data_IF_036321601069
#
_entry.id   IF_036321601069
#
_cell.length_a   1.000
_cell.length_b   1.000
_cell.length_c   1.000
_cell.angle_alpha   90.00
_cell.angle_beta   90.00
_cell.angle_gamma   90.00
#
_symmetry.space_group_name_H-M   'P 1'
#
loop_
_entity.id
_entity.type
_entity.pdbx_description
1 polymer ?
#
# COMPACT_ATOMS: atom_id res chain seq x y z
N UNK A 1 9.82 -28.46 -2.85
CA UNK A 1 10.13 -28.15 -1.73
C UNK A 1 9.93 -26.70 -0.82
N UNK A 2 10.93 -26.00 -1.81
CA UNK A 2 10.86 -24.49 -1.65
C UNK A 2 9.75 -23.59 -1.14
N UNK A 3 8.13 -23.96 -1.92
CA UNK A 3 7.32 -23.57 -2.03
C UNK A 3 6.55 -23.47 -0.45
N UNK A 4 6.77 -25.03 -0.46
CA UNK A 4 6.26 -25.51 0.84
C UNK A 4 6.09 -24.66 2.28
N UNK A 5 7.28 -23.93 2.25
CA UNK A 5 7.64 -23.48 3.16
C UNK A 5 7.24 -21.73 3.89
N UNK A 6 6.51 -21.22 2.77
CA UNK A 6 5.85 -20.11 2.23
C UNK A 6 4.26 -19.75 2.37
N UNK A 7 4.08 -18.31 2.71
CA UNK A 7 2.46 -18.21 2.70
C UNK A 7 2.17 -18.17 1.60
N UNK A 8 1.15 -18.15 0.74
CA UNK A 8 0.13 -18.64 0.15
C UNK A 8 0.35 -16.78 -0.81
N UNK A 9 0.96 -15.56 0.37
CA UNK A 9 1.22 -14.45 -0.88
C UNK A 9 2.59 -14.65 -1.76
N UNK A 10 3.70 -15.06 -0.71
CA UNK A 10 4.78 -15.51 -1.35
C UNK A 10 5.06 -16.33 -2.23
N UNK A 11 4.47 -17.34 -2.47
CA UNK A 11 3.94 -18.09 -3.52
C UNK A 11 3.61 -17.73 -4.70
N UNK A 12 2.44 -16.84 -4.74
CA UNK A 12 2.11 -16.24 -5.74
C UNK A 12 3.59 -14.98 -6.20
N UNK A 13 4.21 -14.58 -5.75
CA UNK A 13 5.03 -13.56 -6.10
C UNK A 13 6.58 -14.13 -6.20
N UNK A 14 6.45 -15.45 -6.56
CA UNK A 14 7.49 -16.38 -6.80
C UNK A 14 7.18 -17.05 -7.76
N UNK A 15 6.07 -16.92 -8.48
CA UNK A 15 5.30 -17.76 -9.88
C UNK A 15 5.57 -16.83 -10.39
N UNK A 16 4.99 -15.27 -10.03
CA UNK A 16 5.30 -14.15 -11.00
C UNK A 16 6.50 -13.93 -11.34
N UNK A 17 7.50 -14.18 -10.39
CA UNK A 17 9.44 -13.77 -10.36
C UNK A 17 9.03 -14.93 -11.80
N UNK A 18 8.72 -16.15 -11.44
CA UNK A 18 9.15 -17.45 -12.82
C UNK A 18 9.19 -17.12 -13.89
N UNK A 19 7.45 -16.79 -13.85
CA UNK A 19 6.80 -16.25 -14.86
C UNK A 19 7.58 -15.47 -15.52
N UNK A 20 7.97 -13.61 -15.14
CA UNK A 20 8.80 -12.89 -15.51
C UNK A 20 9.72 -13.00 -16.01
N UNK A 21 10.49 -14.33 -15.65
CA UNK A 21 11.85 -15.23 -16.24
C UNK A 21 11.48 -15.65 -17.16
N UNK A 22 10.39 -16.71 -17.53
CA UNK A 22 10.32 -17.25 -18.63
C UNK A 22 10.15 -16.50 -19.86
N UNK A 23 9.03 -15.59 -19.81
CA UNK A 23 8.95 -14.16 -20.07
C UNK A 23 10.03 -13.74 -20.82
N UNK A 24 11.03 -13.19 -20.09
CA UNK A 24 12.13 -12.74 -20.69
C UNK A 24 13.16 -13.77 -21.49
N UNK A 25 13.25 -14.91 -20.60
CA UNK A 25 13.64 -15.79 -21.48
C UNK A 25 13.53 -16.20 -23.30
N UNK A 26 11.83 -15.98 -23.11
CA UNK A 26 11.67 -16.30 -24.60
C UNK A 26 11.66 -14.86 -25.35
N UNK A 27 11.20 -13.90 -25.04
CA UNK A 27 11.38 -12.72 -25.40
C UNK A 27 12.72 -12.08 -26.10
N UNK A 28 14.02 -12.80 -25.26
CA UNK A 28 15.45 -12.02 -25.88
C UNK A 28 16.42 -13.78 -26.77
N UNK A 29 16.58 -12.84 -28.23
CA UNK A 29 16.66 -13.51 -28.71
C UNK A 29 18.28 -14.99 -28.56
N UNK A 30 19.32 -14.03 -27.69
CA UNK A 30 20.14 -14.42 -27.06
C UNK A 30 19.66 -15.83 -25.88
N UNK A 31 18.87 -16.04 -25.26
CA UNK A 31 18.27 -16.32 -24.62
C UNK A 31 17.00 -17.30 -24.77
N UNK A 32 16.34 -17.42 -26.20
CA UNK A 32 15.28 -18.13 -26.35
C UNK A 32 15.49 -19.16 -26.29
N UNK A 33 16.76 -20.13 -26.67
CA UNK A 33 17.20 -21.24 -26.72
C UNK A 33 16.30 -22.19 -25.33
N UNK A 34 16.26 -20.79 -24.08
CA UNK A 34 16.32 -21.80 -22.69
C UNK A 34 14.60 -21.78 -22.63
N UNK A 35 14.14 -21.25 -23.35
CA UNK A 35 12.64 -20.43 -23.17
C UNK A 35 11.62 -21.50 -22.22
N UNK A 36 11.60 -22.68 -22.86
CA UNK A 36 11.21 -24.13 -22.45
C UNK A 36 11.85 -24.42 -20.93
N UNK A 37 13.35 -25.02 -21.14
CA UNK A 37 13.83 -25.14 -19.83
C UNK A 37 15.02 -24.65 -19.74
N UNK A 38 15.43 -23.96 -18.11
CA UNK A 38 17.06 -24.08 -18.04
C UNK A 38 17.77 -24.40 -16.71
N UNK A 39 18.68 -24.90 -17.06
CA UNK A 39 19.65 -25.70 -16.09
C UNK A 39 19.93 -24.13 -14.70
N UNK A 40 19.84 -24.40 -13.58
CA UNK A 40 20.36 -23.25 -12.61
C UNK A 40 21.65 -22.93 -13.08
N UNK A 41 22.17 -23.81 -13.20
CA UNK A 41 23.99 -23.52 -13.26
C UNK A 41 23.89 -22.71 -14.67
N UNK A 42 23.38 -22.42 -15.28
CA UNK A 42 23.14 -22.10 -16.78
C UNK A 42 23.25 -20.39 -16.39
N UNK A 43 22.30 -20.03 -15.15
CA UNK A 43 22.27 -18.94 -15.39
C UNK A 43 23.09 -18.00 -14.15
N UNK A 44 23.40 -16.85 -15.20
CA UNK A 44 24.70 -16.22 -15.18
C UNK A 44 24.74 -15.13 -14.57
N UNK A 45 25.74 -14.08 -14.41
CA UNK A 45 25.36 -13.15 -14.02
C UNK A 45 25.32 -11.94 -14.87
N UNK A 46 25.53 -12.38 -16.36
CA UNK A 46 25.54 -11.33 -17.31
C UNK A 46 23.56 -11.89 -17.94
N UNK A 47 23.26 -12.99 -17.64
CA UNK A 47 21.99 -12.92 -17.85
C UNK A 47 20.73 -12.43 -16.77
N UNK A 48 21.27 -12.76 -15.50
CA UNK A 48 20.88 -11.68 -14.24
C UNK A 48 20.63 -10.31 -14.80
N UNK A 49 21.83 -9.72 -14.90
CA UNK A 49 21.65 -8.05 -15.54
C UNK A 49 20.36 -7.70 -16.54
N UNK A 50 20.44 -8.29 -17.69
CA UNK A 50 19.47 -7.90 -18.70
C UNK A 50 17.94 -8.70 -18.32
N UNK A 51 17.95 -9.62 -17.26
CA UNK A 51 17.15 -9.43 -16.69
C UNK A 51 16.71 -8.68 -15.84
N UNK A 52 17.43 -8.08 -14.94
CA UNK A 52 17.12 -6.64 -14.51
C UNK A 52 16.62 -5.48 -15.12
N UNK A 53 17.32 -5.18 -16.40
CA UNK A 53 16.91 -4.61 -17.70
C UNK A 53 15.64 -4.85 -18.12
N UNK A 54 15.27 -6.17 -18.29
CA UNK A 54 14.22 -6.18 -18.99
C UNK A 54 12.95 -5.85 -17.77
N UNK A 55 13.16 -6.23 -16.64
CA UNK A 55 12.01 -5.56 -15.48
C UNK A 55 12.18 -4.43 -15.21
N UNK A 56 12.44 -3.94 -15.42
CA UNK A 56 12.75 -2.09 -15.43
C UNK A 56 12.00 -1.62 -16.35
N UNK A 57 11.88 -2.16 -18.04
CA UNK A 57 11.51 -1.56 -19.00
C UNK A 57 9.75 -1.96 -18.51
N UNK A 58 9.41 -2.77 -17.76
CA UNK A 58 8.03 -3.91 -17.99
C UNK A 58 7.32 -3.67 -16.29
N UNK A 59 7.74 -2.62 -15.64
CA UNK A 59 7.41 -2.54 -14.10
C UNK A 59 8.08 -0.98 -13.67
N UNK A 60 6.72 -0.46 -13.19
CA UNK A 60 6.76 1.13 -12.26
C UNK A 60 7.20 0.95 -11.14
N UNK A 61 7.88 1.86 -10.60
CA UNK A 61 8.20 2.32 -9.01
C UNK A 61 9.11 0.99 -8.39
N UNK A 62 8.19 0.05 -7.46
CA UNK A 62 8.77 -0.86 -6.72
C UNK A 62 8.72 -2.36 -7.30
N UNK A 63 7.86 -2.13 -8.08
CA UNK A 63 7.25 -3.78 -9.29
C UNK A 63 8.21 -4.48 -9.14
N UNK A 64 9.50 -3.68 -10.07
CA UNK A 64 10.94 -4.69 -10.43
C UNK A 64 11.47 -5.27 -9.68
N UNK A 65 11.43 -4.31 -8.26
CA UNK A 65 12.43 -4.37 -7.56
C UNK A 65 12.16 -5.95 -6.68
N UNK A 66 10.85 -5.65 -6.32
CA UNK A 66 10.05 -6.81 -5.59
C UNK A 66 9.79 -8.24 -6.47
N UNK A 67 9.84 -8.18 -7.75
CA UNK A 67 9.80 -9.54 -8.58
C UNK A 67 11.21 -9.61 -8.46
N UNK A 68 12.47 -8.83 -8.44
CA UNK A 68 13.58 -9.69 -8.61
C UNK A 68 13.89 -10.11 -6.93
N UNK A 69 13.58 -9.34 -6.08
CA UNK A 69 13.98 -9.61 -4.54
C UNK A 69 13.34 -11.52 -4.26
N UNK A 70 12.17 -11.68 -5.10
CA UNK A 70 11.73 -12.91 -4.89
C UNK A 70 12.30 -14.10 -5.62
N UNK A 71 12.90 -13.79 -7.04
CA UNK A 71 14.04 -14.58 -7.73
C UNK A 71 15.11 -14.64 -7.25
N UNK A 72 15.70 -13.33 -6.41
CA UNK A 72 17.23 -13.55 -5.70
C UNK A 72 16.70 -14.79 -3.96
N UNK A 73 15.65 -14.55 -3.95
CA UNK A 73 15.49 -16.39 -2.55
C UNK A 73 15.52 -17.29 -3.71
N UNK A 74 14.68 -17.24 -4.53
CA UNK A 74 14.87 -18.71 -5.19
C UNK A 74 16.23 -19.20 -5.52
N UNK A 75 17.12 -18.33 -5.93
CA UNK A 75 18.28 -18.46 -6.73
C UNK A 75 19.34 -19.13 -5.23
N UNK A 76 19.11 -17.97 -3.82
CA UNK A 76 19.59 -18.93 -2.47
C UNK A 76 19.58 -20.10 -1.95
N UNK A 77 18.16 -19.97 -2.11
CA UNK A 77 17.58 -21.56 -1.85
C UNK A 77 18.35 -22.52 -3.31
N UNK A 78 18.32 -22.04 -3.94
CA UNK A 78 19.31 -23.06 -5.03
C UNK A 78 20.43 -23.71 -4.91
N UNK A 79 21.50 -22.27 -4.21
CA UNK A 79 22.70 -22.65 -3.93
C UNK A 79 22.78 -23.27 -2.25
N UNK A 80 21.78 -23.50 -1.72
CA UNK A 80 21.57 -23.73 -0.41
C UNK A 80 21.11 -25.27 -0.16
N UNK A 81 20.97 -25.86 -1.67
CA UNK A 81 20.35 -27.37 -2.12
C UNK A 81 21.34 -27.66 -3.20
N UNK A 82 22.21 -26.83 -3.10
CA UNK A 82 23.83 -27.73 -4.37
C UNK A 82 23.28 -27.78 -5.86
N UNK A 83 22.46 -26.96 -6.07
CA UNK A 83 22.07 -27.20 -7.30
C UNK A 83 22.82 -25.74 -8.37
N UNK A 84 23.27 -24.92 -7.38
CA UNK A 84 23.80 -23.82 -8.22
C UNK A 84 25.13 -23.89 -7.24
N UNK A 85 26.79 -23.97 -7.57
CA UNK A 85 28.16 -23.04 -7.10
C UNK A 85 27.98 -21.90 -6.45
N UNK A 86 27.20 -21.11 -7.09
CA UNK A 86 27.22 -19.91 -6.74
C UNK A 86 26.00 -19.01 -7.54
N UNK A 87 25.24 -17.74 -6.36
CA UNK A 87 24.27 -17.38 -6.11
C UNK A 87 24.65 -16.17 -7.49
N UNK A 88 24.37 -16.28 -8.58
CA UNK A 88 24.51 -15.16 -9.62
C UNK A 88 23.89 -13.64 -9.55
N UNK A 89 23.01 -14.02 -8.69
CA UNK A 89 22.45 -12.15 -7.78
C UNK A 89 23.39 -11.65 -7.10
N UNK A 90 24.38 -12.27 -6.72
CA UNK A 90 25.38 -11.80 -5.87
C UNK A 90 25.68 -10.01 -6.25
N UNK A 91 25.51 -9.03 -5.44
CA UNK A 91 25.83 -7.22 -5.40
C UNK A 91 24.94 -6.79 -6.51
N UNK A 92 23.78 -7.39 -7.36
CA UNK A 92 22.92 -7.14 -7.89
C UNK A 92 21.93 -6.68 -7.55
N UNK A 93 21.53 -5.04 -7.63
CA UNK A 93 20.22 -4.56 -6.68
C UNK A 93 19.20 -4.11 -8.14
N UNK A 94 18.18 -3.65 -7.31
CA UNK A 94 17.46 -2.63 -8.73
C UNK A 94 17.32 -1.76 -7.73
N UNK A 95 17.51 -0.11 -8.00
CA UNK A 95 17.10 0.87 -7.46
C UNK A 95 15.74 1.37 -7.60
N UNK A 96 15.22 1.70 -6.92
CA UNK A 96 13.75 1.92 -6.70
C UNK A 96 13.32 3.56 -6.83
N UNK A 97 13.12 3.99 -8.02
CA UNK A 97 12.18 5.58 -8.54
C UNK A 97 11.19 5.84 -7.50
N UNK A 98 11.72 6.76 -5.87
CA UNK A 98 10.50 6.86 -5.27
C UNK A 98 9.99 7.69 -5.66
N UNK A 99 10.32 8.93 -6.89
CA UNK A 99 9.48 9.55 -7.53
C UNK A 99 8.27 9.09 -8.33
N UNK A 100 8.46 7.71 -8.67
CA UNK A 100 7.55 7.33 -9.68
C UNK A 100 6.74 6.26 -8.84
N UNK A 101 6.64 6.66 -7.01
CA UNK A 101 5.77 6.00 -5.89
C UNK A 101 4.92 6.62 -5.24
N UNK A 102 4.81 8.44 -5.97
CA UNK A 102 3.97 9.55 -5.03
C UNK A 102 2.55 9.00 -5.49
N UNK A 103 1.62 8.82 -4.52
CA UNK A 103 0.02 8.52 -4.35
C UNK A 103 -0.47 9.88 -4.27
N UNK A 104 -1.30 9.74 -5.20
CA UNK A 104 -2.58 10.70 -5.03
C UNK A 104 -3.12 10.51 -3.96
N UNK A 105 -3.31 12.15 -3.10
CA UNK A 105 -3.71 12.12 -1.71
C UNK A 105 -4.79 13.40 -1.91
N UNK A 106 -6.12 12.81 -0.99
CA UNK A 106 -6.90 13.98 -1.19
C UNK A 106 -6.72 15.16 -0.40
N UNK A 107 -6.86 16.31 -0.80
CA UNK A 107 -6.77 17.93 0.44
C UNK A 107 -7.97 17.67 1.59
N UNK A 108 -7.80 18.06 2.46
CA UNK A 108 -9.50 18.68 3.47
C UNK A 108 -10.11 18.77 2.73
N UNK A 109 -10.30 20.14 1.73
CA UNK A 109 -11.28 20.65 1.10
C UNK A 109 -11.55 19.41 -0.05
N UNK A 110 -11.08 18.74 -0.68
CA UNK A 110 -11.52 17.31 -1.77
C UNK A 110 -12.12 16.79 -0.64
N UNK A 111 -11.41 16.17 0.53
CA UNK A 111 -12.30 15.08 1.16
C UNK A 111 -13.52 15.50 2.16
N UNK A 112 -13.94 16.94 1.93
CA UNK A 112 -15.26 17.38 2.62
C UNK A 112 -16.09 17.13 1.30
N UNK A 113 -15.58 18.32 0.08
CA UNK A 113 -16.58 18.04 -1.50
C UNK A 113 -16.73 16.24 -1.59
N UNK A 114 -15.65 15.81 -1.32
CA UNK A 114 -15.98 14.06 -1.27
C UNK A 114 -17.61 14.12 -0.67
N UNK A 115 -17.41 13.97 0.43
CA UNK A 115 -18.63 13.61 1.60
C UNK A 115 -19.98 14.47 1.08
N UNK A 116 -19.70 15.44 0.43
CA UNK A 116 -20.93 16.04 0.58
C UNK A 116 -21.30 15.71 -1.19
N UNK A 117 -20.79 15.26 -1.79
CA UNK A 117 -21.00 14.33 -2.98
C UNK A 117 -22.21 13.29 -2.93
N UNK A 118 -23.59 13.53 -3.49
CA UNK A 118 -24.64 12.40 -3.69
C UNK A 118 -23.16 11.12 -4.05
N UNK A 119 -23.82 9.91 -3.49
CA UNK A 119 -23.88 8.58 -4.10
C UNK A 119 -24.74 8.08 -4.01
N UNK A 120 -24.89 7.88 -5.22
CA UNK A 120 -26.04 7.10 -6.20
C UNK A 120 -25.27 5.51 -6.25
N UNK A 121 -26.47 4.39 -6.53
CA UNK A 121 -26.26 3.21 -6.88
C UNK A 121 -25.24 2.62 -5.94
N UNK A 122 -24.50 2.87 -5.11
CA UNK A 122 -23.18 2.39 -4.19
C UNK A 122 -24.01 1.98 -3.29
N UNK A 123 -23.43 1.13 -2.13
CA UNK A 123 -23.69 0.61 -0.87
C UNK A 123 -23.41 1.65 0.11
N UNK A 124 -24.77 2.27 1.18
CA UNK A 124 -24.37 3.20 2.47
C UNK A 124 -23.06 2.89 3.19
N UNK A 125 -23.24 1.36 3.17
CA UNK A 125 -21.69 0.79 4.10
C UNK A 125 -20.69 1.23 3.22
N UNK A 126 -20.39 0.96 2.41
CA UNK A 126 -19.33 1.33 1.77
C UNK A 126 -18.66 2.53 1.81
N UNK A 127 -20.13 3.97 1.42
CA UNK A 127 -19.76 5.02 1.88
C UNK A 127 -19.17 5.52 3.93
N UNK A 128 -20.09 5.02 4.36
CA UNK A 128 -19.91 4.97 5.80
C UNK A 128 -18.11 4.60 6.21
N UNK A 129 -18.06 3.51 5.61
CA UNK A 129 -16.61 2.86 5.65
C UNK A 129 -15.46 3.75 5.44
N UNK A 130 -15.52 4.23 3.62
CA UNK A 130 -14.58 5.34 3.26
C UNK A 130 -14.48 6.13 3.64
N UNK A 131 -15.65 7.06 4.34
CA UNK A 131 -15.32 7.92 5.14
C UNK A 131 -14.64 7.93 6.45
N UNK A 132 -15.14 6.44 7.46
CA UNK A 132 -14.57 6.32 8.59
C UNK A 132 -12.73 6.13 7.76
N UNK A 133 -12.33 5.92 7.47
CA UNK A 133 -11.13 5.19 6.56
C UNK A 133 -10.17 6.67 6.20
N UNK A 134 -11.23 7.69 5.73
CA UNK A 134 -10.47 9.17 5.82
C UNK A 134 -10.18 9.59 6.94
N UNK A 135 -10.80 9.07 8.07
CA UNK A 135 -11.01 10.04 9.39
C UNK A 135 -9.86 9.14 10.48
N UNK A 136 -9.39 7.59 10.06
CA UNK A 136 -8.69 7.07 10.76
C UNK A 136 -7.68 6.72 10.54
N UNK A 137 -7.41 6.87 8.57
CA UNK A 137 -5.86 6.18 8.12
C UNK A 137 -6.08 4.71 8.30
N UNK A 138 -6.98 4.03 8.94
CA UNK A 138 -6.92 2.25 9.10
C UNK A 138 -7.12 1.51 7.80
N UNK A 139 -6.22 0.78 7.43
CA UNK A 139 -6.30 -0.10 6.16
C UNK A 139 -7.53 -0.83 6.07
N UNK A 140 -7.61 -0.86 4.56
CA UNK A 140 -8.75 -1.69 4.31
C UNK A 140 -8.97 -3.34 5.02
N UNK A 141 -8.05 -4.36 5.29
CA UNK A 141 -7.67 -5.73 5.93
C UNK A 141 -8.03 -5.19 7.10
N UNK A 142 -7.49 -4.05 7.60
CA UNK A 142 -8.04 -3.75 9.30
C UNK A 142 -9.54 -3.18 9.62
N UNK A 143 -9.99 -2.67 9.07
CA UNK A 143 -10.98 -2.07 8.69
C UNK A 143 -12.59 -3.13 8.47
N UNK A 144 -12.49 -4.32 7.56
CA UNK A 144 -13.47 -5.34 7.32
C UNK A 144 -12.85 -6.81 8.72
N UNK A 145 -12.05 -6.05 9.55
CA UNK A 145 -12.01 -7.56 10.74
C UNK A 145 -12.44 -5.98 12.09
N UNK A 146 -12.89 -5.17 11.97
CA UNK A 146 -12.98 -4.28 12.88
C UNK A 146 -14.76 -5.21 13.76
N UNK A 147 -14.36 -4.87 14.75
CA UNK A 147 -16.58 -5.72 15.35
C UNK A 147 -16.07 -4.31 16.50
N UNK A 148 -17.73 -4.54 16.89
CA UNK A 148 -18.20 -3.52 18.01
C UNK A 148 -17.42 -3.62 19.52
N UNK A 149 -16.42 -4.61 20.05
CA UNK A 149 -15.83 -4.75 20.81
C UNK A 149 -14.60 -4.24 21.05
N UNK A 150 -14.33 -3.27 19.88
CA UNK A 150 -13.04 -3.10 19.41
C UNK A 150 -13.23 -1.38 19.99
N UNK A 151 -14.29 -1.02 19.85
CA UNK A 151 -14.77 0.46 20.38
C UNK A 151 -15.06 0.20 21.69
N UNK A 152 -14.25 1.57 22.48
CA UNK A 152 -14.09 1.89 23.87
C UNK A 152 -14.79 3.13 23.95
N UNK A 153 -16.62 3.16 23.86
CA UNK A 153 -17.52 4.42 23.93
C UNK A 153 -17.21 5.53 24.64
N UNK A 154 -17.40 4.94 25.91
CA UNK A 154 -17.01 6.00 26.98
C UNK A 154 -15.62 6.81 26.67
N UNK A 155 -14.38 6.33 26.72
CA UNK A 155 -13.38 7.07 25.72
C UNK A 155 -13.00 7.27 25.08
N UNK A 156 -14.01 7.13 23.39
CA UNK A 156 -13.73 7.44 22.36
C UNK A 156 -12.98 6.79 22.30
N UNK A 157 -12.37 5.76 22.02
CA UNK A 157 -10.95 4.93 21.31
C UNK A 157 -11.47 4.19 20.45
N UNK A 158 -10.85 3.51 19.98
CA UNK A 158 -10.89 2.25 18.80
C UNK A 158 -9.20 1.48 18.85
N UNK A 159 -9.68 0.21 19.85
CA UNK A 159 -8.42 -0.15 19.86
C UNK A 159 -8.18 -1.82 19.10
N UNK A 160 -7.08 -1.97 18.11
CA UNK A 160 -6.89 -3.22 17.28
C UNK A 160 -5.82 -3.41 17.17
N UNK A 161 -5.94 -4.67 16.64
CA UNK A 161 -4.37 -5.35 16.48
C UNK A 161 -3.97 -5.51 15.10
N UNK A 162 -3.23 -5.10 13.65
CA UNK A 162 -3.18 -4.84 12.41
C UNK A 162 -3.06 -6.15 12.65
N UNK A 163 -3.66 -6.65 11.12
CA UNK A 163 -3.92 -8.06 10.81
C UNK A 163 -2.48 -8.40 9.89
N UNK A 164 -1.82 -6.93 9.05
CA UNK A 164 -0.93 -7.33 8.74
C UNK A 164 0.77 -7.33 9.73
N UNK A 165 0.86 -6.92 10.45
CA UNK A 165 2.06 -7.15 11.28
C UNK A 165 1.76 -7.96 12.97
N UNK A 166 0.55 -8.79 12.62
CA UNK A 166 0.13 -9.06 14.01
C UNK A 166 1.50 -10.34 14.46
N UNK A 167 2.60 -10.70 13.60
CA UNK A 167 2.95 -11.99 14.15
C UNK A 167 4.70 -11.38 13.64
N UNK A 168 4.71 -10.26 12.90
CA UNK A 168 6.15 -9.40 13.08
C UNK A 168 6.24 -8.17 13.24
N UNK A 169 5.92 -7.64 14.63
CA UNK A 169 5.92 -6.29 14.81
C UNK A 169 5.47 -6.55 16.62
N UNK A 170 6.15 -6.31 17.47
CA UNK A 170 5.50 -5.94 18.68
C UNK A 170 4.46 -4.24 19.09
N UNK A 171 4.60 -3.86 17.41
CA UNK A 171 3.66 -2.74 17.41
C UNK A 171 2.79 -2.63 16.63
N UNK A 172 1.91 -4.26 16.67
CA UNK A 172 1.04 -4.41 15.81
C UNK A 172 -0.25 -3.79 16.41
N UNK A 173 -0.58 -3.39 17.59
CA UNK A 173 -1.93 -2.95 18.55
C UNK A 173 -1.69 -1.30 17.88
N UNK A 174 -2.70 -0.38 17.93
CA UNK A 174 -2.85 0.23 17.10
C UNK A 174 -4.19 0.90 18.35
N UNK A 175 -4.07 2.01 18.44
CA UNK A 175 -5.55 2.52 19.37
C UNK A 175 -5.29 4.16 19.27
N UNK A 176 -6.38 4.16 18.33
CA UNK A 176 -7.03 5.55 17.61
C UNK A 176 -8.19 6.33 18.20
N UNK A 177 -7.45 7.38 18.87
CA UNK A 177 -9.43 8.19 19.48
C UNK A 177 -10.25 8.67 18.71
N UNK A 178 -11.31 8.53 18.30
CA UNK A 178 -12.43 9.05 17.85
C UNK A 178 -13.20 10.42 18.40
N UNK A 179 -13.53 10.93 17.45
CA UNK A 179 -14.46 11.90 17.48
C UNK A 179 -15.99 11.87 17.48
N UNK A 180 -16.96 12.71 17.39
CA UNK A 180 -18.07 12.59 17.54
C UNK A 180 -18.58 11.87 16.00
N UNK A 181 -18.35 12.60 15.02
CA UNK A 181 -18.58 12.32 14.09
C UNK A 181 -17.95 10.79 13.67
N UNK A 182 -16.97 10.76 13.95
CA UNK A 182 -16.21 9.41 13.83
C UNK A 182 -17.39 7.89 14.50
N UNK A 183 -17.76 8.33 15.18
CA UNK A 183 -18.33 7.55 16.54
C UNK A 183 -19.87 7.65 15.82
N UNK A 184 -20.46 8.30 15.22
CA UNK A 184 -21.56 8.30 14.14
C UNK A 184 -21.37 7.55 13.30
N UNK A 185 -20.33 7.41 12.46
CA UNK A 185 -19.94 6.71 11.66
C UNK A 185 -19.45 4.98 11.82
N UNK A 186 -19.60 4.51 12.91
CA UNK A 186 -19.09 3.54 14.14
C UNK A 186 -20.88 3.49 14.27
N UNK A 187 -21.66 3.88 14.71
CA UNK A 187 -23.03 3.60 15.37
C UNK A 187 -22.66 2.94 16.30
N UNK A 188 -23.98 2.56 17.29
CA UNK A 188 -24.37 2.06 18.14
C UNK A 188 -23.82 0.91 18.39
N UNK A 189 -23.67 -0.20 19.72
CA UNK A 189 -23.28 -1.23 19.29
C UNK A 189 -24.44 -2.42 19.65
N UNK A 190 -24.63 -2.95 18.40
CA UNK A 190 -25.76 -4.27 18.95
C UNK A 190 -25.69 -5.33 20.31
N UNK A 191 -27.11 -4.84 21.01
CA UNK A 191 -27.05 -5.31 22.15
C UNK A 191 -27.10 -6.91 21.76
N UNK A 192 -25.87 -7.09 23.23
CA UNK A 192 -25.63 -8.83 23.02
C UNK A 192 -24.57 -9.15 22.17
N UNK A 193 -24.02 -8.29 21.48
CA UNK A 193 -23.18 -8.94 19.82
C UNK A 193 -21.88 -8.05 19.60
N UNK A 194 -21.42 -7.95 20.55
CA UNK A 194 -19.80 -7.02 20.52
C UNK A 194 -19.15 -7.74 19.23
N UNK A 195 -19.30 -8.77 19.05
CA UNK A 195 -17.98 -9.38 18.16
C UNK A 195 -18.82 -9.29 16.39
N UNK A 196 -20.10 -9.10 16.02
CA UNK A 196 -20.24 -8.54 14.94
C UNK A 196 -19.44 -7.54 14.34
N UNK A 197 -19.16 -7.30 12.97
CA UNK A 197 -18.50 -6.62 12.42
C UNK A 197 -19.07 -5.02 12.01
N UNK A 198 -18.17 -4.01 12.29
CA UNK A 198 -18.69 -3.07 12.57
C UNK A 198 -18.99 -2.61 11.07
N UNK A 199 -18.47 -2.96 10.00
CA UNK A 199 -18.68 -2.16 8.57
C UNK A 199 -18.69 -4.11 7.76
N UNK A 200 -19.21 -4.11 6.90
CA UNK A 200 -19.72 -5.56 6.28
C UNK A 200 -19.51 -4.65 4.61
N UNK A 201 -18.42 -5.24 3.79
CA UNK A 201 -17.54 -4.18 2.58
C UNK A 201 -17.79 -5.43 1.69
N UNK A 202 -17.82 -4.80 0.42
CA UNK A 202 -17.89 -6.28 -1.02
C UNK A 202 -15.72 -6.29 -0.61
N UNK A 203 -15.18 -7.24 -1.79
CA UNK A 203 -14.11 -6.97 -1.80
C UNK A 203 -13.11 -5.78 -2.47
N UNK A 204 -11.95 -5.67 -1.74
CA UNK A 204 -11.16 -4.72 -1.76
C UNK A 204 -10.91 -3.99 -3.40
N UNK A 205 -11.40 -4.77 -4.53
CA UNK A 205 -11.22 -4.47 -5.61
C UNK A 205 -12.82 -3.80 -5.94
N UNK A 206 -13.66 -4.29 -5.70
CA UNK A 206 -14.98 -3.91 -5.83
C UNK A 206 -15.06 -2.31 -5.02
N UNK A 207 -14.55 -2.16 -3.79
CA UNK A 207 -14.63 -0.98 -3.06
C UNK A 207 -13.84 0.10 -3.85
N UNK A 208 -12.89 -0.37 -4.48
CA UNK A 208 -11.94 0.53 -5.25
C UNK A 208 -12.52 1.51 -5.97
N UNK A 209 -13.03 0.22 -6.99
CA UNK A 209 -14.23 1.09 -8.46
C UNK A 209 -14.69 1.46 -8.04
N UNK A 210 -15.97 1.90 -6.71
CA UNK A 210 -16.99 2.75 -6.20
C UNK A 210 -16.48 3.57 -6.01
N UNK A 211 -15.26 3.91 -4.84
CA UNK A 211 -14.16 4.63 -4.53
C UNK A 211 -14.25 6.36 -5.66
N UNK A 212 -13.37 5.16 -7.20
CA UNK A 212 -12.89 5.79 -8.36
C UNK A 212 -14.63 6.49 -8.85
N UNK A 213 -15.45 5.95 -8.82
CA UNK A 213 -16.89 6.33 -9.41
C UNK A 213 -17.51 8.00 -8.57
N UNK A 214 -16.99 8.18 -7.02
CA UNK A 214 -17.31 8.53 -6.16
C UNK A 214 -16.75 9.87 -6.75
N UNK A 215 -15.20 9.37 -6.25
CA UNK A 215 -14.64 11.12 -6.86
C UNK A 215 -14.89 11.39 -8.20
N UNK A 216 -14.95 10.85 -9.07
CA UNK A 216 -15.46 11.17 -10.59
C UNK A 216 -16.69 12.05 -10.29
N UNK A 217 -17.78 12.11 -9.55
CA UNK A 217 -18.86 12.62 -9.38
C UNK A 217 -18.77 13.85 -8.67
N UNK A 218 -17.47 13.89 -7.57
CA UNK A 218 -17.05 14.80 -6.74
C UNK A 218 -16.45 16.13 -7.51
N UNK A 219 -15.88 15.65 -9.15
CA UNK A 219 -15.10 16.27 -9.93
C UNK A 219 -13.62 16.14 -9.43
N UNK A 220 -13.24 15.34 -8.57
CA UNK A 220 -11.76 14.75 -8.41
C UNK A 220 -11.30 14.21 -9.67
N UNK A 221 -10.19 14.63 -10.00
CA UNK A 221 -9.71 14.07 -11.18
C UNK A 221 -8.52 12.85 -10.82
N UNK A 222 -8.14 12.81 -9.25
CA UNK A 222 -6.70 12.16 -8.75
C UNK A 222 -7.42 10.70 -9.05
N UNK A 223 -6.25 9.90 -8.79
CA UNK A 223 -5.97 8.50 -8.90
C UNK A 223 -6.91 7.85 -7.04
N UNK A 224 -8.04 7.83 -6.86
CA UNK A 224 -7.46 7.70 -5.65
C UNK A 224 -8.08 6.18 -5.46
N UNK A 225 -7.69 5.45 -4.59
CA UNK A 225 -7.84 4.20 -3.68
C UNK A 225 -7.78 4.25 -2.42
N UNK A 226 -8.46 3.27 -1.76
CA UNK A 226 -8.50 3.06 -0.36
C UNK A 226 -6.98 3.52 0.07
N UNK A 227 -5.85 3.00 -0.04
CA UNK A 227 -4.87 3.09 0.39
C UNK A 227 -4.44 4.03 0.16
N UNK A 228 -4.85 5.24 -1.09
CA UNK A 228 -5.02 6.52 -1.75
C UNK A 228 -5.60 7.51 0.23
N UNK A 229 -6.93 7.14 0.44
CA UNK A 229 -7.29 7.64 2.05
C UNK A 229 -6.23 7.58 3.22
N UNK A 230 -5.78 6.54 3.32
CA UNK A 230 -4.74 6.34 4.67
C UNK A 230 -3.33 7.53 4.60
N UNK A 231 -3.17 7.67 3.03
CA UNK A 231 -1.94 8.66 2.79
C UNK A 231 -2.84 9.90 2.87
N UNK A 232 -4.09 10.31 2.69
CA UNK A 232 -4.65 11.54 2.48
C UNK A 232 -4.62 11.95 4.01
N UNK A 233 -5.14 10.96 4.81
CA UNK A 233 -5.02 11.28 6.47
C UNK A 233 -3.68 11.60 6.82
N UNK A 234 -2.82 10.76 6.69
CA UNK A 234 -1.47 11.29 7.05
C UNK A 234 -0.91 12.37 6.58
N UNK A 235 -1.22 12.75 5.19
CA UNK A 235 -0.55 14.20 5.13
C UNK A 235 -1.48 15.31 5.76
N UNK A 236 -2.92 15.39 5.93
CA UNK A 236 -3.51 16.14 6.37
C UNK A 236 -3.40 16.39 7.66
N UNK A 237 -2.93 15.45 8.07
CA UNK A 237 -2.86 15.59 9.89
C UNK A 237 -1.39 16.15 10.36
N UNK A 238 -0.48 15.75 9.11
CA UNK A 238 0.56 16.65 9.24
C UNK A 238 0.55 17.81 8.93
N UNK A 239 -0.41 18.52 7.68
CA UNK A 239 -0.50 19.66 7.44
C UNK A 239 -1.30 20.19 8.81
N UNK A 240 -2.30 19.52 9.75
CA UNK A 240 -2.68 20.40 10.68
C UNK A 240 -2.16 20.32 11.80
N UNK A 241 -0.46 20.15 11.85
CA UNK A 241 0.38 20.25 12.93
C UNK A 241 1.04 19.16 13.73
N UNK A 242 0.22 18.10 13.69
CA UNK A 242 0.38 16.67 13.73
C UNK A 242 2.02 16.91 13.81
N UNK A 243 2.87 15.87 14.73
CA UNK A 243 4.00 15.69 14.80
C UNK A 243 4.39 14.04 13.72
N UNK A 244 5.77 14.16 13.17
CA UNK A 244 5.27 12.85 12.74
C UNK A 244 5.39 11.70 13.59
N UNK A 245 6.03 11.46 14.70
CA UNK A 245 5.49 10.53 15.84
C UNK A 245 4.44 10.30 15.63
N UNK A 246 3.40 11.31 16.29
CA UNK A 246 2.00 11.20 16.32
C UNK A 246 0.71 10.72 15.08
N UNK A 247 1.52 10.69 14.12
CA UNK A 247 1.00 10.70 12.32
C UNK A 247 1.90 8.51 12.34
N UNK A 248 3.04 8.13 12.74
CA UNK A 248 3.38 7.20 12.86
C UNK A 248 2.46 5.97 13.87
N UNK A 249 2.12 6.90 15.13
CA UNK A 249 1.43 5.89 16.35
C UNK A 249 0.06 5.80 15.91
N UNK A 250 -0.35 6.76 15.71
CA UNK A 250 -2.13 6.42 14.51
C UNK A 250 -2.11 5.66 13.53
N UNK A 251 -1.22 5.53 12.73
CA UNK A 251 -1.23 4.46 11.77
C UNK A 251 -0.62 3.61 11.77
N UNK A 252 -0.08 2.84 13.19
CA UNK A 252 0.98 1.31 13.63
C UNK A 252 1.65 1.54 12.72
N UNK A 253 3.11 2.69 12.87
CA UNK A 253 3.76 2.48 11.59
C UNK A 253 5.22 1.89 12.96
N UNK A 254 5.78 0.83 12.87
CA UNK A 254 6.89 0.19 13.42
C UNK A 254 8.44 1.06 13.54
N UNK A 255 8.30 2.39 12.60
CA UNK A 255 9.47 3.26 12.81
C UNK A 255 8.80 4.44 11.90
N UNK A 256 9.24 5.26 12.25
CA UNK A 256 9.34 6.80 11.60
C UNK A 256 9.61 7.01 10.16
N UNK A 257 10.68 6.28 9.43
CA UNK A 257 10.77 5.82 8.08
C UNK A 257 9.80 5.50 7.22
N UNK A 258 8.72 4.92 7.77
CA UNK A 258 7.57 4.78 6.59
C UNK A 258 6.55 6.08 6.81
N UNK A 259 6.97 6.95 7.83
CA UNK A 259 5.83 8.04 7.93
C UNK A 259 6.69 9.39 7.02
N UNK A 260 7.85 9.32 7.15
CA UNK A 260 8.95 10.45 6.36
C UNK A 260 8.53 10.60 4.99
N UNK A 261 7.82 9.88 4.45
CA UNK A 261 7.30 10.02 2.71
C UNK A 261 6.02 11.69 3.14
N UNK A 262 5.15 11.16 3.82
CA UNK A 262 4.31 12.19 4.17
C UNK A 262 4.63 13.78 4.25
N UNK A 263 5.96 13.68 5.45
CA UNK A 263 6.65 15.11 5.04
C UNK A 263 7.12 15.40 4.26
N UNK A 264 7.50 14.57 3.34
CA UNK A 264 8.48 14.96 2.03
C UNK A 264 7.15 15.56 0.99
N UNK A 265 6.07 14.62 1.24
CA UNK A 265 4.74 15.22 0.60
C UNK A 265 3.93 16.64 0.79
N UNK A 266 4.20 16.81 1.94
CA UNK A 266 3.34 18.06 2.80
C UNK A 266 4.92 19.27 2.29
N UNK A 267 6.03 19.03 2.40
CA UNK A 267 6.59 19.94 1.96
C UNK A 267 7.27 19.91 0.64
N UNK A 268 6.81 19.20 -0.27
CA UNK A 268 6.65 19.28 -1.65
C UNK A 268 5.55 20.31 -2.13
N UNK A 269 4.48 19.94 -1.46
CA UNK A 269 2.96 21.25 -1.85
C UNK A 269 3.36 22.58 -1.29
N UNK A 270 4.14 22.37 0.12
CA UNK A 270 4.47 24.22 0.56
C UNK A 270 5.26 25.04 -0.53
N UNK A 271 6.21 24.08 -1.31
CA UNK A 271 6.82 24.18 -2.07
C UNK A 271 6.59 24.99 -3.64
N UNK A 272 5.73 24.30 -3.93
CA UNK A 272 4.27 24.55 -4.91
C UNK A 272 3.65 25.66 -4.66
N UNK A 273 2.63 26.00 -3.34
CA UNK A 273 2.17 27.20 -3.32
C UNK A 273 3.08 28.23 -3.16
N UNK A 274 3.98 28.14 -2.64
CA UNK A 274 5.24 29.05 -2.84
C UNK A 274 5.13 29.49 -4.59
N UNK A 275 5.81 29.02 -5.25
CA UNK A 275 5.69 28.86 -6.50
C UNK A 275 4.51 29.65 -7.24
N UNK A 276 3.57 29.18 -7.02
CA UNK A 276 1.79 29.65 -7.97
C UNK A 276 2.05 30.83 -7.09
N UNK A 277 2.73 31.62 -6.58
CA UNK A 277 2.38 33.31 -6.13
C UNK A 277 2.79 34.27 -7.24
N UNK A 278 2.19 35.25 -7.79
CA UNK A 278 2.51 36.30 -8.65
C UNK A 278 4.19 36.68 -8.59
N UNK A 279 4.77 36.42 -9.65
CA UNK A 279 6.04 36.95 -9.91
C UNK A 279 5.81 38.90 -10.40
N UNK A 280 6.47 39.98 -9.66
CA UNK A 280 6.37 40.85 -10.10
C UNK A 280 7.08 40.72 -11.30
N UNK A 281 6.84 41.58 -12.77
CA UNK A 281 7.74 41.38 -13.64
C UNK A 281 8.66 43.04 -13.85
N UNK A 282 9.76 42.38 -13.85
CA UNK A 282 10.96 43.08 -13.76
C UNK A 282 11.01 44.25 -14.48
N UNK A 283 10.68 45.40 -14.20
CA UNK A 283 10.41 46.60 -15.09
C UNK A 283 12.28 46.93 -15.92
#
# INVERSE_FOLDING_TARGET
NYIKEYTKRDIRMIQIARKRFADFLASEKKYNMFATSILADRIDKKMILAFVDYLRTRSTGSGAQSIFQRFKKVMAAAVEADLVRKNPCLGVTIPVDETALVKDVLSTDEVLKLIDTHYEFESKELRRASIFALYTGIRYCDLVELTYKDVDYPNKMLHFEQSKTKHSSPHSHVDIPLNDFTLGLIGDAPEGNLKQHIFTLPSHESCNKSLKRWCKRAGISKHITWHCGRHSFATNILESGASVKTVADLLGHSGLKYTERYVRAVDERKKQAVNSLPVPKAE
#
